data_IF_392480383031
#
_entry.id   IF_392480383031
#
_cell.length_a   1.000
_cell.length_b   1.000
_cell.length_c   1.000
_cell.angle_alpha   90.00
_cell.angle_beta   90.00
_cell.angle_gamma   90.00
#
_symmetry.space_group_name_H-M   'P 1'
#
loop_
_entity.id
_entity.type
_entity.pdbx_description
1 polymer ?
#
# COMPACT_ATOMS: atom_id res chain seq x y z
N UNK A 1 -12.48 8.65 -3.23
CA UNK A 1 -11.78 10.04 -2.73
C UNK A 1 -10.39 10.27 -3.71
N UNK A 2 -10.66 11.23 -5.19
CA UNK A 2 -9.69 11.15 -6.29
C UNK A 2 -8.03 11.39 -5.26
N UNK A 3 -7.21 10.79 -5.92
CA UNK A 3 -5.44 10.84 -5.39
C UNK A 3 -5.28 11.85 -7.40
N UNK A 4 -4.99 11.24 -7.93
CA UNK A 4 -5.22 12.19 -9.01
C UNK A 4 -5.59 11.84 -10.27
N UNK A 5 -5.44 12.27 -11.80
CA UNK A 5 -5.93 12.18 -12.80
C UNK A 5 -4.46 11.94 -13.69
N UNK A 6 -4.67 10.96 -14.64
CA UNK A 6 -3.73 10.10 -15.98
C UNK A 6 -3.82 10.16 -16.96
N UNK A 7 -4.41 11.04 -18.06
CA UNK A 7 -4.46 10.85 -19.63
C UNK A 7 -6.05 10.76 -19.59
N UNK A 8 -6.91 11.44 -18.68
CA UNK A 8 -8.50 11.58 -18.45
C UNK A 8 -8.41 10.16 -17.64
N UNK A 9 -7.72 9.31 -17.06
CA UNK A 9 -8.60 8.37 -15.94
C UNK A 9 -7.94 8.78 -14.51
N UNK A 10 -9.06 8.67 -13.77
CA UNK A 10 -9.13 8.95 -12.81
C UNK A 10 -8.30 7.74 -11.49
N UNK A 11 -7.69 7.98 -10.62
CA UNK A 11 -6.85 7.54 -9.32
C UNK A 11 -7.73 7.79 -8.22
N UNK A 12 -8.35 6.62 -8.04
CA UNK A 12 -9.02 6.80 -6.76
C UNK A 12 -8.78 5.65 -5.46
N UNK A 13 -9.12 6.37 -4.21
CA UNK A 13 -9.21 4.88 -2.91
C UNK A 13 -10.77 5.28 -2.95
N UNK A 14 -11.37 3.80 -3.77
CA UNK A 14 -12.51 3.43 -2.86
C UNK A 14 -12.66 3.67 -0.76
N UNK A 15 -13.99 3.52 -0.75
CA UNK A 15 -14.33 3.17 0.53
C UNK A 15 -15.32 2.50 1.21
N UNK A 16 -15.86 1.75 0.18
CA UNK A 16 -16.63 0.37 0.16
C UNK A 16 -16.35 -0.70 -0.13
N UNK A 17 -16.32 -1.49 0.90
CA UNK A 17 -15.93 -3.32 0.98
C UNK A 17 -14.50 -3.37 0.86
N UNK A 18 -14.09 -2.15 1.13
CA UNK A 18 -12.20 -1.93 1.08
C UNK A 18 -11.78 -2.48 1.96
N UNK A 19 -10.78 -3.46 1.71
CA UNK A 19 -10.44 -4.84 2.77
C UNK A 19 -8.40 -4.70 2.28
N UNK A 20 -7.84 -5.01 3.27
CA UNK A 20 -6.42 -5.45 2.89
C UNK A 20 -6.15 -6.37 2.13
N UNK A 21 -4.83 -6.09 1.24
CA UNK A 21 -3.72 -4.97 1.12
C UNK A 21 -4.23 -3.48 1.26
N UNK A 22 -3.95 -2.54 1.40
CA UNK A 22 -4.16 -0.95 0.77
C UNK A 22 -3.71 -1.00 -0.62
N UNK A 23 -4.88 -0.56 -1.21
CA UNK A 23 -4.73 -0.10 -3.00
C UNK A 23 -6.28 1.18 -3.29
N UNK A 24 -5.65 1.30 -4.50
CA UNK A 24 -6.23 2.67 -5.16
C UNK A 24 -6.64 1.95 -6.48
N UNK A 25 -7.57 2.38 -6.92
CA UNK A 25 -8.88 2.09 -8.17
C UNK A 25 -8.59 2.84 -9.19
N UNK A 26 -8.86 2.70 -10.27
CA UNK A 26 -9.09 3.05 -11.63
C UNK A 26 -10.50 2.59 -12.35
N UNK A 27 -11.41 3.38 -12.36
CA UNK A 27 -12.91 2.87 -13.14
C UNK A 27 -12.34 3.83 -14.69
N UNK A 28 -12.69 2.98 -15.96
CA UNK A 28 -12.51 3.76 -17.60
C UNK A 28 -14.00 2.91 -18.02
N UNK A 29 -14.63 2.87 -17.25
CA UNK A 29 -16.17 2.42 -17.58
C UNK A 29 -16.11 0.58 -18.61
N UNK A 30 -15.34 0.37 -19.21
CA UNK A 30 -15.16 -1.09 -19.45
C UNK A 30 -13.79 -1.70 -19.64
N UNK A 31 -13.32 -0.96 -18.01
CA UNK A 31 -12.25 -2.30 -17.40
C UNK A 31 -12.13 -1.46 -16.49
N UNK A 32 -11.73 -1.92 -15.21
CA UNK A 32 -11.12 -1.27 -14.00
C UNK A 32 -10.04 -1.94 -13.20
N UNK A 33 -9.05 -1.42 -12.81
CA UNK A 33 -7.89 -1.68 -12.25
C UNK A 33 -7.77 -1.62 -10.72
N UNK A 34 -6.93 -2.24 -10.29
CA UNK A 34 -6.49 -2.34 -8.88
C UNK A 34 -5.18 -2.35 -8.85
N UNK A 35 -4.63 -1.18 -7.53
CA UNK A 35 -2.98 -1.27 -7.51
C UNK A 35 -2.93 -0.74 -6.27
N UNK A 36 -2.38 -2.10 -5.82
CA UNK A 36 -1.42 -2.11 -4.30
C UNK A 36 -0.48 -1.12 -4.00
N UNK A 37 -0.45 -1.09 -3.01
CA UNK A 37 0.52 0.13 -2.02
C UNK A 37 0.97 -0.68 -0.93
N UNK A 38 1.57 0.06 -0.12
CA UNK A 38 2.29 -0.37 1.37
C UNK A 38 2.06 0.74 2.10
N UNK A 39 2.04 0.79 3.61
CA UNK A 39 3.06 1.51 4.74
C UNK A 39 4.09 1.64 4.96
N UNK A 40 5.28 -0.08 4.04
CA UNK A 40 6.50 -0.05 4.52
C UNK A 40 7.73 0.01 3.95
N UNK A 41 7.02 0.15 2.25
CA UNK A 41 7.59 0.54 1.37
C UNK A 41 7.14 2.02 0.01
N UNK A 42 8.01 2.01 -0.71
CA UNK A 42 7.24 2.89 -1.58
C UNK A 42 6.83 1.87 -3.24
N UNK A 43 6.66 1.04 -3.44
CA UNK A 43 6.17 0.10 -4.65
C UNK A 43 4.85 0.25 -4.65
N UNK A 44 4.35 0.32 -6.30
CA UNK A 44 3.26 -0.17 -6.44
C UNK A 44 2.94 -0.91 -7.49
N UNK A 45 2.00 -2.61 -7.27
CA UNK A 45 2.33 -2.99 -8.27
C UNK A 45 0.62 -3.06 -8.49
N UNK A 46 0.84 -3.69 -9.57
CA UNK A 46 -0.84 -3.88 -10.65
C UNK A 46 -1.54 -5.13 -9.62
N UNK A 47 -2.41 -5.33 -9.03
CA UNK A 47 -3.21 -6.05 -8.09
C UNK A 47 -3.72 -6.94 -9.61
N UNK A 48 -4.99 -6.26 -10.19
CA UNK A 48 -5.81 -6.93 -10.69
C UNK A 48 -6.26 -6.27 -12.31
N UNK A 49 -6.70 -6.47 -13.07
CA UNK A 49 -7.61 -5.89 -14.14
C UNK A 49 -9.09 -6.81 -14.21
N UNK A 50 -9.81 -5.37 -14.27
CA UNK A 50 -11.64 -6.33 -14.25
C UNK A 50 -12.15 -6.05 -15.43
N UNK A 51 -13.21 -6.35 -16.42
CA UNK A 51 -12.59 -7.92 -17.01
C UNK A 51 -11.43 -7.89 -17.74
N UNK A 52 -10.65 -9.20 -17.70
CA UNK A 52 -9.19 -9.80 -17.94
C UNK A 52 -9.56 -9.74 -19.76
N UNK A 53 -10.63 -9.72 -20.30
CA UNK A 53 -10.87 -9.30 -21.64
C UNK A 53 -11.02 -8.47 -22.14
N UNK A 54 -10.88 -7.03 -21.26
CA UNK A 54 -10.76 -5.63 -21.91
C UNK A 54 -9.51 -4.95 -20.96
N UNK A 55 -8.40 -5.93 -20.58
CA UNK A 55 -7.44 -5.20 -20.36
C UNK A 55 -7.03 -4.26 -20.99
N UNK A 56 -6.28 -2.83 -21.06
CA UNK A 56 -6.08 -1.92 -21.49
C UNK A 56 -4.76 -2.39 -21.90
N UNK A 57 -3.88 -1.34 -23.10
CA UNK A 57 -2.17 -1.48 -23.53
C UNK A 57 -1.57 -1.73 -21.85
N UNK A 58 -0.81 -2.51 -21.56
CA UNK A 58 0.91 -2.36 -20.49
C UNK A 58 0.55 -0.99 -20.47
N UNK A 59 1.01 -0.35 -20.91
CA UNK A 59 1.61 1.10 -20.99
C UNK A 59 0.51 1.98 -20.59
N UNK A 60 -0.30 1.67 -20.36
CA UNK A 60 -1.28 2.57 -19.36
C UNK A 60 -1.26 1.95 -18.31
N UNK A 61 -1.25 0.62 -18.00
CA UNK A 61 -1.09 0.32 -16.73
C UNK A 61 -0.27 0.75 -16.18
N UNK A 62 1.42 0.54 -16.53
CA UNK A 62 2.47 0.96 -16.20
C UNK A 62 2.42 2.79 -15.49
N UNK A 63 1.89 3.46 -16.70
CA UNK A 63 1.80 4.81 -16.33
C UNK A 63 1.02 5.24 -15.02
N UNK A 64 0.01 4.60 -14.90
CA UNK A 64 -0.82 4.51 -13.64
C UNK A 64 -0.34 4.61 -12.79
N UNK A 65 0.71 3.16 -12.84
CA UNK A 65 1.76 2.55 -11.43
C UNK A 65 2.76 3.62 -11.19
N UNK A 66 3.36 4.04 -11.95
CA UNK A 66 4.35 5.16 -12.13
C UNK A 66 3.87 6.60 -11.72
N UNK A 67 2.87 6.90 -11.98
CA UNK A 67 2.11 7.82 -11.78
C UNK A 67 1.53 7.57 -9.97
N UNK A 68 1.22 6.60 -9.80
CA UNK A 68 1.02 6.59 -8.16
C UNK A 68 1.87 6.13 -7.37
N UNK A 69 3.26 5.67 -8.04
CA UNK A 69 4.80 5.56 -6.88
C UNK A 69 5.39 7.12 -6.88
N UNK A 70 4.93 7.69 -7.34
CA UNK A 70 5.35 9.19 -7.13
C UNK A 70 5.02 9.90 -5.44
N UNK A 71 5.73 10.60 -4.88
CA UNK A 71 6.01 10.90 -3.37
C UNK A 71 4.43 11.28 -3.18
N UNK A 72 3.84 12.10 -4.03
CA UNK A 72 2.89 13.21 -3.64
C UNK A 72 1.71 12.36 -3.76
N UNK A 73 1.83 11.47 -4.44
CA UNK A 73 0.60 10.61 -4.45
C UNK A 73 0.30 9.39 -3.45
N UNK A 74 1.47 8.84 -3.08
CA UNK A 74 1.53 7.89 -2.40
C UNK A 74 1.62 8.14 -1.35
N UNK A 75 1.94 9.48 -0.31
CA UNK A 75 1.76 10.25 0.93
C UNK A 75 0.27 10.46 0.61
N UNK A 76 -0.75 11.15 -0.21
CA UNK A 76 -2.28 11.24 -0.49
C UNK A 76 -2.64 9.92 -0.44
N UNK A 77 -2.37 8.86 -0.82
CA UNK A 77 -2.98 7.70 -1.18
C UNK A 77 -2.94 7.04 0.75
N UNK A 78 -1.99 7.32 1.20
CA UNK A 78 -1.61 6.68 2.55
C UNK A 78 -2.25 7.51 3.48
N UNK A 79 -2.67 8.87 3.55
CA UNK A 79 -3.49 9.74 3.87
C UNK A 79 -4.74 9.43 4.30
N UNK A 80 -5.53 9.60 3.04
CA UNK A 80 -6.47 8.86 2.77
C UNK A 80 -7.33 7.40 3.67
N UNK A 81 -6.59 6.45 2.36
CA UNK A 81 -6.55 5.04 3.53
C UNK A 81 -6.54 5.07 5.58
N UNK A 82 -5.52 5.74 5.36
CA UNK A 82 -5.19 5.89 7.07
C UNK A 82 -6.60 6.30 7.70
N UNK A 83 -6.72 7.92 7.34
CA UNK A 83 -7.86 8.43 7.78
C UNK A 83 -9.28 7.61 7.75
N UNK A 84 -9.71 7.19 7.02
CA UNK A 84 -10.72 6.29 6.46
C UNK A 84 -10.82 4.70 7.20
N UNK A 85 -9.88 3.88 7.04
CA UNK A 85 -9.95 2.55 7.24
C UNK A 85 -8.90 2.35 8.72
N UNK A 86 -7.78 3.04 9.23
CA UNK A 86 -7.39 3.40 10.63
C UNK A 86 -6.27 1.83 10.61
N UNK A 87 -5.99 1.49 9.35
CA UNK A 87 -5.56 0.57 9.79
C UNK A 87 -4.41 0.76 8.58
N UNK A 88 -2.90 -0.34 8.61
CA UNK A 88 -1.62 -0.03 7.75
C UNK A 88 -1.50 -1.93 7.37
N UNK A 89 -2.57 -2.60 7.54
CA UNK A 89 -2.38 -3.71 6.90
C UNK A 89 -1.49 -4.70 7.64
N UNK A 90 -0.18 -3.87 8.72
CA UNK A 90 0.63 -4.65 8.69
C UNK A 90 0.22 -5.64 9.97
N UNK A 91 -0.17 -5.92 10.83
CA UNK A 91 -0.33 -7.11 12.17
C UNK A 91 -0.42 -8.00 12.06
N UNK A 92 -0.01 -8.40 12.99
CA UNK A 92 0.49 -10.10 12.92
C UNK A 92 1.51 -10.67 11.12
N UNK A 93 2.06 -9.73 11.23
CA UNK A 93 2.83 -10.44 10.11
C UNK A 93 4.19 -9.84 10.27
N UNK A 94 5.25 -10.28 9.88
CA UNK A 94 6.89 -10.77 10.37
C UNK A 94 7.82 -9.61 9.71
N UNK A 95 8.51 -8.78 10.72
CA UNK A 95 9.30 -7.89 10.32
C UNK A 95 10.52 -8.51 10.42
N UNK A 96 11.46 -8.57 9.43
CA UNK A 96 12.93 -9.06 9.42
C UNK A 96 14.13 -8.02 9.60
N UNK A 97 14.40 -7.83 10.55
CA UNK A 97 15.81 -6.70 10.39
C UNK A 97 16.53 -6.65 9.64
N UNK A 98 17.08 -7.80 8.95
CA UNK A 98 18.37 -7.89 7.93
C UNK A 98 18.07 -7.41 6.70
N UNK A 99 16.82 -7.37 6.35
CA UNK A 99 16.27 -6.95 4.87
C UNK A 99 15.28 -5.96 5.22
N UNK A 100 14.82 -5.53 6.28
CA UNK A 100 14.05 -4.13 6.44
C UNK A 100 12.63 -4.62 5.67
N UNK A 101 12.13 -5.48 5.70
CA UNK A 101 11.04 -6.16 4.72
C UNK A 101 10.00 -6.88 5.87
N UNK A 102 8.79 -6.84 5.24
CA UNK A 102 7.80 -7.53 6.17
C UNK A 102 7.45 -8.93 4.80
N UNK A 103 8.04 -10.22 5.87
CA UNK A 103 8.20 -11.42 5.20
C UNK A 103 6.87 -12.36 5.62
N UNK A 104 6.58 -13.10 4.55
CA UNK A 104 5.89 -14.31 4.93
C UNK A 104 6.58 -15.29 5.83
N UNK A 105 5.23 -15.77 6.45
CA UNK A 105 6.14 -17.02 7.35
C UNK A 105 7.00 -17.86 7.21
N UNK A 106 7.65 -17.92 6.31
CA UNK A 106 8.46 -19.17 6.19
C UNK A 106 9.70 -19.33 6.20
N UNK A 107 9.85 -17.90 6.91
CA UNK A 107 11.34 -17.39 7.43
C UNK A 107 11.99 -16.91 8.59
N UNK A 108 11.37 -17.60 9.40
CA UNK A 108 11.68 -16.98 10.60
C UNK A 108 12.90 -16.97 11.07
N UNK A 109 13.84 -16.28 10.98
CA UNK A 109 15.29 -16.37 11.85
C UNK A 109 15.48 -15.02 12.50
N UNK A 110 16.80 -15.61 13.47
CA UNK A 110 16.82 -14.89 14.98
C UNK A 110 16.39 -13.15 14.36
N UNK A 111 16.64 -13.11 13.31
CA UNK A 111 16.39 -11.63 13.23
C UNK A 111 15.32 -11.26 12.81
N UNK A 112 14.14 -11.85 13.24
CA UNK A 112 12.56 -11.60 12.90
C UNK A 112 11.73 -11.40 14.16
N UNK A 113 10.68 -10.74 14.15
CA UNK A 113 9.74 -10.02 15.14
C UNK A 113 8.48 -9.77 14.22
N UNK A 114 7.74 -10.44 15.31
CA UNK A 114 6.22 -10.50 14.86
C UNK A 114 5.73 -9.06 15.26
N UNK A 115 5.19 -8.30 14.24
CA UNK A 115 4.35 -6.98 14.45
C UNK A 115 3.10 -7.47 15.60
N UNK A 116 2.96 -6.90 16.42
CA UNK A 116 2.12 -6.23 17.43
C UNK A 116 0.96 -5.84 17.17
N UNK A 117 1.51 -4.24 16.44
CA UNK A 117 0.65 -3.57 15.92
C UNK A 117 1.51 -2.36 15.37
N UNK A 118 0.56 -2.22 13.96
CA UNK A 118 1.07 -1.43 13.34
C UNK A 118 0.57 0.17 12.98
N UNK A 119 1.23 1.48 13.01
CA UNK A 119 0.59 2.76 13.20
C UNK A 119 1.22 3.74 12.07
N UNK A 120 0.15 4.21 10.85
CA UNK A 120 0.68 5.81 10.52
C UNK A 120 0.39 7.16 10.43
N UNK A 121 1.57 7.60 10.87
CA UNK A 121 1.62 8.97 11.05
C UNK A 121 1.79 9.58 9.92
N UNK A 122 0.68 10.55 9.05
CA UNK A 122 0.26 12.07 8.21
C UNK A 122 1.61 12.98 8.16
N UNK A 123 1.41 13.40 9.72
CA UNK A 123 2.43 15.05 9.33
C UNK A 123 3.74 14.46 9.15
N UNK A 124 4.39 13.34 9.72
CA UNK A 124 6.36 12.81 9.32
C UNK A 124 5.78 11.65 8.12
N UNK A 125 5.11 11.11 7.66
CA UNK A 125 4.87 10.20 6.58
C UNK A 125 5.64 8.64 7.23
N UNK A 126 5.46 8.32 8.35
CA UNK A 126 6.19 7.40 8.84
C UNK A 126 5.16 6.57 9.54
N UNK A 127 5.55 4.86 9.07
CA UNK A 127 5.11 4.31 9.95
C UNK A 127 5.51 3.48 11.05
N UNK A 128 5.28 2.95 12.21
CA UNK A 128 5.64 2.93 13.69
C UNK A 128 4.77 1.62 13.39
N UNK A 129 6.15 0.53 14.20
CA UNK A 129 5.94 -0.85 14.01
C UNK A 129 6.32 -1.25 15.48
N UNK A 130 5.16 -1.30 16.45
CA UNK A 130 5.57 -2.43 17.57
C UNK A 130 5.61 -3.41 17.64
N UNK A 131 6.86 -3.98 17.59
CA UNK A 131 7.04 -5.68 17.58
C UNK A 131 6.63 -6.13 19.13
N UNK A 132 6.25 -7.55 19.69
CA UNK A 132 6.21 -8.09 20.32
C UNK A 132 7.13 -8.74 21.02
N UNK A 133 7.61 -8.31 22.20
CA UNK A 133 8.81 -8.93 22.81
C UNK A 133 10.30 -7.40 23.00
N UNK A 134 9.95 -6.34 21.65
CA UNK A 134 10.69 -5.52 21.54
C UNK A 134 10.19 -3.94 21.86
N UNK A 135 10.97 -3.33 22.94
CA UNK A 135 10.32 -2.49 23.64
C UNK A 135 10.24 -0.97 22.23
N UNK A 136 11.59 -1.63 21.54
CA UNK A 136 12.06 -0.43 21.00
C UNK A 136 11.42 0.22 19.20
N UNK A 137 10.84 -0.99 19.07
CA UNK A 137 9.55 -0.78 17.71
C UNK A 137 10.86 -0.53 16.19
N UNK A 138 9.92 -0.61 15.54
CA UNK A 138 10.77 0.11 14.12
C UNK A 138 9.92 1.27 13.78
N UNK A 139 10.64 1.92 13.46
CA UNK A 139 10.10 3.43 12.07
C UNK A 139 10.65 3.16 11.19
N UNK A 140 9.70 3.59 10.28
CA UNK A 140 9.75 3.46 8.94
C UNK A 140 9.18 4.72 8.48
N UNK A 141 10.61 5.26 7.61
CA UNK A 141 10.14 6.59 6.99
C UNK A 141 9.95 6.43 5.61
N UNK A 142 8.53 7.04 5.07
CA UNK A 142 8.31 6.85 3.72
C UNK A 142 8.59 8.03 2.59
#
# INVERSE_FOLDING_TARGET
MRLFSYKGLSMVIMLRDEHCPPHAHVDAGTWSARFKFSFWHNSVELWDVNPHSRRPPVSVLEGLRHALEQPAHMRRARCIWWEKLHTVCLDHQIWDWQTSEVVLVKRIASTTGMIGSACYEPETNKTLLALIGVPEGVEIQL
#
